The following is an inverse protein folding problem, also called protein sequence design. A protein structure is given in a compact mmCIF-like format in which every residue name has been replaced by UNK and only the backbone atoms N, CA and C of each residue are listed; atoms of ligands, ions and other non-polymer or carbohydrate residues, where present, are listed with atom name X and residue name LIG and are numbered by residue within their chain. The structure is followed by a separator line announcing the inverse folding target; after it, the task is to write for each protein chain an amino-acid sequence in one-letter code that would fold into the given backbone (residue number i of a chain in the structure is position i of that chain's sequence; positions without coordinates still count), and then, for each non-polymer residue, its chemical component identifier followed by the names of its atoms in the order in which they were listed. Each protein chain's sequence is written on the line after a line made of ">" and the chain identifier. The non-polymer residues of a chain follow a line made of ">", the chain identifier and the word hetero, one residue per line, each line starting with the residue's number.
data_IF_495686822863
#
_entry.id   IF_495686822863
#
_cell.length_a   1.000
_cell.length_b   1.000
_cell.length_c   1.000
_cell.angle_alpha   90.00
_cell.angle_beta   90.00
_cell.angle_gamma   90.00
#
_symmetry.space_group_name_H-M   'P 1'
#
loop_
_entity.id
_entity.type
_entity.pdbx_description
1 polymer ?
#
# COMPACT_ATOMS: atom_id res chain seq x y z
N UNK A 1 23.25 -2.18 -3.53
CA UNK A 1 21.75 -2.16 -3.61
C UNK A 1 21.15 -2.77 -2.28
N UNK A 2 20.02 -1.97 -1.31
CA UNK A 2 20.26 -2.67 -0.08
C UNK A 2 18.63 -3.00 -0.23
N UNK A 3 18.23 -4.28 0.59
CA UNK A 3 16.87 -4.94 -0.03
C UNK A 3 16.48 -4.54 1.99
N UNK A 4 14.92 -3.74 1.58
CA UNK A 4 14.01 -3.33 2.59
C UNK A 4 12.86 -4.01 2.35
N UNK A 5 12.36 -4.23 3.88
CA UNK A 5 11.01 -4.59 3.63
C UNK A 5 10.17 -3.07 4.18
N UNK A 6 9.27 -3.02 3.40
CA UNK A 6 8.25 -1.58 3.90
C UNK A 6 7.17 -1.89 4.31
N UNK A 7 6.33 -1.82 5.23
CA UNK A 7 5.09 -2.04 5.60
C UNK A 7 4.12 -0.39 6.03
N UNK A 8 3.35 -0.83 5.10
CA UNK A 8 2.10 0.39 5.02
C UNK A 8 1.10 0.46 4.93
N UNK A 9 0.44 1.36 5.32
CA UNK A 9 -0.90 1.45 5.85
C UNK A 9 -1.59 2.46 5.13
N UNK A 10 -2.77 2.09 4.43
CA UNK A 10 -4.05 3.10 3.53
C UNK A 10 -4.97 3.38 4.61
N UNK A 11 -5.12 4.36 4.20
CA UNK A 11 -6.74 4.62 4.96
C UNK A 11 -7.78 5.39 4.18
N UNK A 12 -9.01 5.08 4.50
CA UNK A 12 -10.12 6.31 3.41
C UNK A 12 -9.66 5.77 2.07
N UNK A 13 -9.54 4.22 1.45
CA UNK A 13 -9.87 3.88 0.86
C UNK A 13 -11.38 3.78 0.13
N UNK A 14 -11.71 3.72 -1.43
CA UNK A 14 -12.89 3.64 -1.19
C UNK A 14 -13.65 2.48 -1.42
N UNK A 15 -14.87 2.11 -0.55
CA UNK A 15 -15.72 0.62 -0.47
C UNK A 15 -15.52 0.29 -1.85
N UNK A 16 -15.57 0.42 -3.05
CA UNK A 16 -15.94 -0.38 -4.19
C UNK A 16 -14.78 -1.23 -4.70
N UNK A 17 -13.35 -0.90 -3.91
CA UNK A 17 -12.08 -2.08 -3.81
C UNK A 17 -12.71 -3.52 -3.52
N UNK A 18 -13.80 -3.71 -2.65
CA UNK A 18 -14.37 -5.15 -2.14
C UNK A 18 -16.23 -4.84 -2.67
N UNK A 19 -16.24 -5.88 -3.24
CA UNK A 19 -17.94 -5.47 -3.84
C UNK A 19 -18.71 -5.32 -3.03
N UNK A 20 -18.27 -5.85 -1.41
CA UNK A 20 -19.96 -5.96 -0.38
C UNK A 20 -19.61 -4.85 0.57
N UNK A 21 -18.68 -3.62 0.50
CA UNK A 21 -18.23 -2.43 1.72
C UNK A 21 -19.22 -1.67 1.28
N UNK A 22 -19.78 -1.15 2.45
CA UNK A 22 -20.99 0.46 2.49
C UNK A 22 -19.91 1.60 3.34
N UNK A 23 -18.85 1.45 3.81
CA UNK A 23 -17.68 2.23 4.11
C UNK A 23 -16.04 2.34 3.57
N UNK A 24 -15.44 3.30 3.85
CA UNK A 24 -14.13 3.34 4.03
C UNK A 24 -13.56 2.31 4.20
N UNK A 25 -12.74 2.05 3.36
CA UNK A 25 -11.62 0.73 3.39
C UNK A 25 -10.21 1.06 4.22
N UNK A 26 -9.28 0.94 4.95
CA UNK A 26 -8.11 0.39 5.01
C UNK A 26 -7.45 -0.78 4.30
N UNK A 27 -6.17 -0.60 4.61
CA UNK A 27 -5.61 -1.66 4.10
C UNK A 27 -4.01 -1.68 5.04
N UNK A 28 -3.01 -2.92 5.29
CA UNK A 28 -1.81 -3.24 5.09
C UNK A 28 -1.49 -4.06 4.08
N UNK A 29 -0.07 -3.29 4.17
CA UNK A 29 0.74 -3.82 2.67
C UNK A 29 2.02 -3.65 3.10
N UNK A 30 3.24 -4.96 2.77
CA UNK A 30 4.12 -5.25 2.99
C UNK A 30 5.13 -4.87 1.45
N UNK A 31 6.02 -3.82 1.07
CA UNK A 31 6.32 -4.38 0.31
C UNK A 31 7.92 -4.70 0.41
N UNK A 32 8.53 -5.81 -0.24
CA UNK A 32 10.06 -5.80 -0.36
C UNK A 32 10.60 -5.23 -1.37
N UNK A 33 11.71 -4.57 -1.54
CA UNK A 33 12.13 -3.55 -2.21
C UNK A 33 13.70 -3.57 -2.12
N UNK A 34 14.44 -3.32 -3.55
CA UNK A 34 15.66 -2.95 -3.29
C UNK A 34 16.03 -1.33 -3.45
N UNK A 35 16.96 -0.70 -2.74
CA UNK A 35 17.12 0.59 -3.15
C UNK A 35 18.29 0.93 -2.22
N UNK A 36 18.62 2.19 -2.64
CA UNK A 36 19.89 2.93 -1.79
C UNK A 36 20.15 3.03 -0.75
N UNK A 37 18.87 3.64 -0.36
CA UNK A 37 18.72 4.16 1.10
C UNK A 37 17.08 3.84 1.80
N UNK A 38 16.82 4.22 3.26
CA UNK A 38 15.79 4.09 3.63
C UNK A 38 14.65 4.73 2.60
N UNK A 39 15.14 6.12 2.58
CA UNK A 39 14.18 7.01 1.64
C UNK A 39 14.02 6.60 0.58
N UNK A 40 14.74 6.23 -0.51
CA UNK A 40 14.62 5.42 -1.63
C UNK A 40 13.48 4.26 -1.33
N UNK A 41 13.77 3.35 -0.39
CA UNK A 41 13.25 2.07 -0.43
C UNK A 41 11.28 2.68 0.36
N UNK A 42 11.26 4.13 0.76
CA UNK A 42 9.98 4.22 1.28
C UNK A 42 9.08 4.70 -0.14
N UNK A 43 9.78 5.80 -1.24
CA UNK A 43 9.62 5.98 -2.10
C UNK A 43 9.08 5.08 -3.10
N UNK A 44 9.61 3.98 -3.39
CA UNK A 44 9.40 2.66 -4.13
C UNK A 44 8.36 1.81 -4.09
N UNK A 45 8.23 1.53 -2.70
CA UNK A 45 7.35 0.83 -1.84
C UNK A 45 5.89 1.47 -2.60
N UNK A 46 5.79 3.01 -1.81
CA UNK A 46 4.64 3.99 -1.83
C UNK A 46 4.40 3.79 -3.84
N UNK A 47 5.19 4.10 -4.88
CA UNK A 47 4.97 3.98 -6.07
C UNK A 47 4.50 2.97 -6.03
N UNK A 48 4.92 1.44 -5.98
CA UNK A 48 4.28 0.40 -6.20
C UNK A 48 2.99 0.07 -6.02
N UNK A 49 2.71 0.54 -4.67
CA UNK A 49 0.80 0.13 -4.55
C UNK A 49 0.11 1.27 -5.10
N UNK A 50 0.93 2.72 -5.45
CA UNK A 50 0.23 3.46 -6.17
C UNK A 50 -0.12 2.93 -7.76
N UNK A 51 0.95 2.39 -8.15
CA UNK A 51 0.57 1.74 -9.83
C UNK A 51 -0.34 0.90 -9.44
N UNK A 52 -0.59 -0.08 -8.18
CA UNK A 52 -1.28 -1.13 -7.90
C UNK A 52 -2.64 -0.95 -8.21
N UNK A 53 -2.69 0.07 -7.22
CA UNK A 53 -3.93 0.55 -6.66
C UNK A 53 -4.64 1.67 -8.16
N UNK A 54 -4.17 2.13 -8.57
CA UNK A 54 -4.39 3.11 -9.89
C UNK A 54 -5.24 2.89 -11.16
N UNK A 55 -5.82 1.36 -11.58
CA UNK A 55 -6.87 0.90 -12.11
C UNK A 55 -8.11 1.36 -11.33
N UNK A 56 -7.89 1.12 -9.82
CA UNK A 56 -9.58 1.27 -9.22
C UNK A 56 -9.54 2.84 -9.30
N UNK A 57 -9.02 3.51 -9.26
CA UNK A 57 -9.19 5.19 -9.17
C UNK A 57 -9.35 5.77 -10.49
N UNK A 58 -9.66 4.99 -11.90
CA UNK A 58 -9.70 5.41 -12.34
C UNK A 58 -11.13 6.60 -12.83
N UNK A 59 -12.18 6.14 -12.02
CA UNK A 59 -13.78 7.02 -11.81
C UNK A 59 -13.85 7.71 -10.59
N UNK A 60 -13.02 8.91 -10.50
CA UNK A 60 -13.14 10.06 -9.41
C UNK A 60 -14.69 10.23 -9.51
N UNK A 61 -15.75 9.39 -9.09
CA UNK A 61 -17.26 10.01 -9.03
C UNK A 61 -16.77 11.24 -7.62
N UNK A 62 -17.13 12.50 -7.69
CA UNK A 62 -16.89 13.55 -6.96
C UNK A 62 -17.56 13.23 -5.54
N UNK A 63 -16.87 13.30 -4.26
CA UNK A 63 -17.09 13.45 -2.89
C UNK A 63 -17.42 12.23 -2.13
N UNK A 64 -16.63 12.56 -0.88
CA UNK A 64 -16.37 11.03 -0.26
C UNK A 64 -14.99 10.83 0.73
N UNK A 65 -14.01 10.37 -0.21
CA UNK A 65 -13.02 9.57 0.16
C UNK A 65 -11.84 10.37 -0.05
N UNK A 66 -10.87 10.46 0.82
CA UNK A 66 -9.45 11.35 1.14
C UNK A 66 -7.96 10.37 1.26
N UNK A 67 -8.13 9.05 0.15
CA UNK A 67 -7.13 8.24 0.98
C UNK A 67 -6.05 9.07 0.78
N UNK A 68 -5.31 8.05 2.11
CA UNK A 68 -3.93 8.23 2.39
C UNK A 68 -2.88 7.20 2.74
N UNK A 69 -2.42 7.50 2.34
CA UNK A 69 -1.11 6.06 3.14
C UNK A 69 0.01 6.96 3.85
N UNK A 70 0.27 5.77 4.71
CA UNK A 70 1.53 5.63 5.73
C UNK A 70 2.57 4.96 5.67
N UNK A 71 3.62 5.04 5.58
CA UNK A 71 4.86 4.35 6.02
C UNK A 71 5.05 3.92 7.94
N UNK A 72 4.44 2.69 7.89
CA UNK A 72 5.06 2.19 9.66
C UNK A 72 5.97 2.14 9.67
N UNK A 73 7.16 1.46 9.11
CA UNK A 73 8.37 0.94 9.38
C UNK A 73 8.96 0.70 8.00
N UNK A 74 10.30 1.05 7.69
CA UNK A 74 11.22 0.19 6.95
C UNK A 74 12.34 0.27 8.06
N UNK A 75 12.91 -1.32 7.20
CA UNK A 75 13.41 -2.36 8.07
C UNK A 75 14.65 -2.69 6.68
N UNK A 76 15.63 -2.57 6.77
CA UNK A 76 16.68 -3.50 5.95
C UNK A 76 17.09 -4.73 6.44
N UNK A 77 17.06 -5.46 5.13
CA UNK A 77 16.65 -7.22 5.59
C UNK A 77 17.98 -7.47 4.35
N UNK A 78 18.38 -9.09 5.21
CA UNK A 78 19.86 -9.01 4.08
C UNK A 78 19.19 -9.95 3.08
N UNK A 79 18.37 -10.69 2.73
CA UNK A 79 17.21 -11.53 2.19
C UNK A 79 16.19 -11.05 1.15
N UNK A 80 15.62 -10.86 0.19
CA UNK A 80 14.36 -10.89 -0.20
C UNK A 80 14.06 -12.69 0.41
N UNK A 81 12.40 -12.90 0.77
CA UNK A 81 11.91 -14.09 1.03
C UNK A 81 11.53 -14.37 -0.31
N UNK A 82 12.07 -16.23 -0.45
CA UNK A 82 11.92 -16.61 -1.66
C UNK A 82 10.23 -16.10 -2.08
N UNK A 83 9.79 -16.27 -1.50
CA UNK A 83 8.32 -15.44 -1.88
C UNK A 83 7.83 -14.14 -2.27
N UNK A 84 8.54 -13.22 -1.54
CA UNK A 84 8.25 -12.19 -1.31
C UNK A 84 6.95 -11.70 -2.17
N UNK A 85 6.23 -11.21 -2.05
CA UNK A 85 5.15 -10.55 -2.70
C UNK A 85 5.62 -9.24 -3.15
N UNK A 86 5.21 -9.27 -4.90
CA UNK A 86 5.78 -7.77 -5.42
C UNK A 86 4.56 -7.17 -5.24
N UNK A 87 3.03 -7.88 -5.21
CA UNK A 87 2.17 -6.92 -4.92
C UNK A 87 0.83 -7.69 -3.83
N UNK A 88 -0.37 -6.94 -3.53
CA UNK A 88 -1.47 -7.34 -2.71
C UNK A 88 -1.64 -6.75 -1.57
N UNK A 89 -2.78 -6.41 -0.40
CA UNK A 89 -2.68 -6.15 0.49
C UNK A 89 -4.33 -7.06 1.40
N UNK A 90 -3.93 -6.85 2.85
CA UNK A 90 -5.02 -7.35 3.78
C UNK A 90 -6.09 -5.91 3.57
N UNK A 91 -7.07 -5.75 3.71
CA UNK A 91 -7.66 -4.86 3.65
C UNK A 91 -9.23 -5.43 5.01
N UNK A 92 -9.36 -3.89 5.36
CA UNK A 92 -10.19 -3.95 6.48
C UNK A 92 -11.52 -3.24 6.34
N UNK A 93 -12.78 -2.91 6.47
CA UNK A 93 -13.29 -2.31 6.99
C UNK A 93 -13.01 -1.21 8.10
N UNK A 94 -13.41 0.34 7.75
CA UNK A 94 -13.22 1.26 9.28
C UNK A 94 -14.61 2.10 9.41
N UNK A 95 -14.49 1.97 10.66
CA UNK A 95 -15.33 2.54 11.14
C UNK A 95 -15.89 3.88 10.79
N UNK A 96 -16.73 4.47 10.89
CA UNK A 96 -17.20 5.82 10.14
C UNK A 96 -17.61 6.75 11.10
#
# INVERSE_FOLDING_TARGET
>A
MHKYSVMIEGVDFPARLLEDADGPLGFYATRFVEATDEQAAEFAALDSIKKELRPFFRERRNGGTNPLMFVHKVVEIKELPDDAPGSGATWFEMDS
#
